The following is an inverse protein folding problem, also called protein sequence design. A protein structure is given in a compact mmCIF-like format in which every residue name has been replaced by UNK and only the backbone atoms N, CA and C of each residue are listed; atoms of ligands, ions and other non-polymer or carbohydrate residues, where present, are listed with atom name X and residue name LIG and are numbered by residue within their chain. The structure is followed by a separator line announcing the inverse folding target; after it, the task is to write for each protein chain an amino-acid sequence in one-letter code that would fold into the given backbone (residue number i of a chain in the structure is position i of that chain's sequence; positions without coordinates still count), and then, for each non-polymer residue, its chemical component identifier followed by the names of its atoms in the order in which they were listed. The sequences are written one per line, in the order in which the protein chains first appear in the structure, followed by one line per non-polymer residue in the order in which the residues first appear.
data_IF_778079305157
#
_entry.id   IF_778079305157
#
_cell.length_a   1.000
_cell.length_b   1.000
_cell.length_c   1.000
_cell.angle_alpha   90.00
_cell.angle_beta   90.00
_cell.angle_gamma   90.00
#
_symmetry.space_group_name_H-M   'P 1'
#
loop_
_entity.id
_entity.type
_entity.pdbx_description
1 polymer ?
#
# COMPACT_ATOMS: atom_id res chain seq x y z
N UNK A 1 -23.34 -21.28 31.23
CA UNK A 1 -23.96 -21.44 29.68
C UNK A 1 -22.58 -20.73 29.10
N UNK A 2 -21.74 -21.78 27.92
CA UNK A 2 -20.85 -21.06 27.34
C UNK A 2 -21.62 -20.11 25.93
N UNK A 3 -21.56 -18.84 26.16
CA UNK A 3 -21.60 -18.08 24.62
C UNK A 3 -20.74 -18.28 23.26
N UNK A 4 -20.85 -19.02 22.80
CA UNK A 4 -19.75 -18.73 21.47
C UNK A 4 -20.06 -17.16 21.00
N UNK A 5 -19.23 -16.68 21.01
CA UNK A 5 -19.23 -15.16 20.08
C UNK A 5 -19.82 -15.20 18.51
N UNK A 6 -20.32 -14.72 18.15
CA UNK A 6 -20.27 -14.31 16.34
C UNK A 6 -19.47 -14.46 15.70
N UNK A 7 -19.19 -15.94 14.76
CA UNK A 7 -18.06 -16.30 13.64
C UNK A 7 -18.42 -15.41 12.50
N UNK A 8 -19.67 -14.43 12.40
CA UNK A 8 -19.88 -14.37 10.74
C UNK A 8 -19.34 -13.00 11.07
N UNK A 9 -18.22 -12.20 10.98
CA UNK A 9 -17.86 -11.08 10.14
C UNK A 9 -18.26 -11.73 8.44
N UNK A 10 -18.84 -11.24 7.99
CA UNK A 10 -19.31 -10.67 6.68
C UNK A 10 -18.53 -9.33 6.37
N UNK A 11 -17.12 -10.05 5.54
CA UNK A 11 -16.07 -9.05 4.86
C UNK A 11 -16.87 -8.40 4.02
N UNK A 12 -16.83 -6.95 3.84
CA UNK A 12 -18.23 -6.47 2.90
C UNK A 12 -17.08 -7.00 1.90
N UNK A 13 -17.91 -7.52 0.63
CA UNK A 13 -17.59 -7.69 -0.97
C UNK A 13 -17.74 -5.84 -1.75
N UNK A 14 -16.81 -6.17 -1.52
CA UNK A 14 -16.14 -4.68 -2.73
C UNK A 14 -16.19 -5.17 -3.85
N UNK A 15 -16.54 -4.72 -4.72
CA UNK A 15 -16.85 -5.00 -6.31
C UNK A 15 -14.95 -4.53 -6.89
N UNK A 16 -14.40 -5.45 -7.65
CA UNK A 16 -13.01 -5.45 -8.12
C UNK A 16 -13.13 -3.84 -8.76
N UNK A 17 -12.47 -2.60 -8.67
CA UNK A 17 -12.61 -1.77 -9.54
C UNK A 17 -11.47 -1.42 -10.69
N UNK A 18 -11.68 -1.26 -11.67
CA UNK A 18 -10.91 -1.97 -12.67
C UNK A 18 -9.48 -0.59 -12.26
N UNK A 19 -8.45 -1.29 -12.58
CA UNK A 19 -7.20 -0.50 -12.12
C UNK A 19 -7.45 1.24 -12.92
N UNK A 20 -6.60 1.89 -12.93
CA UNK A 20 -6.80 3.22 -13.48
C UNK A 20 -5.64 4.31 -13.31
N UNK A 21 -5.48 4.38 -14.44
CA UNK A 21 -4.33 5.05 -14.72
C UNK A 21 -4.37 6.39 -13.99
N UNK A 22 -3.46 7.20 -13.16
CA UNK A 22 -3.53 8.68 -12.62
C UNK A 22 -2.42 9.47 -13.37
N UNK A 23 -2.62 10.39 -13.41
CA UNK A 23 -1.93 11.79 -13.58
C UNK A 23 -0.99 11.41 -12.74
N UNK A 24 0.35 11.77 -13.08
CA UNK A 24 1.07 11.32 -12.82
C UNK A 24 2.09 12.65 -12.24
N UNK A 25 2.69 13.73 -12.00
CA UNK A 25 3.49 14.61 -11.75
C UNK A 25 5.20 14.18 -11.46
N UNK A 26 6.26 14.34 -12.08
CA UNK A 26 7.86 14.26 -11.55
C UNK A 26 8.14 15.53 -11.07
N UNK A 27 8.50 15.89 -10.09
CA UNK A 27 9.24 16.83 -9.46
C UNK A 27 10.37 17.11 -8.46
N UNK A 28 11.47 17.48 -9.64
CA UNK A 28 12.73 17.31 -8.92
C UNK A 28 12.15 18.62 -7.62
N UNK A 29 12.94 18.22 -6.83
CA UNK A 29 12.85 19.44 -5.76
C UNK A 29 14.32 20.34 -5.48
N UNK A 30 13.74 21.21 -5.67
CA UNK A 30 15.24 22.10 -4.94
C UNK A 30 15.62 22.18 -3.48
N UNK A 31 16.26 21.74 -2.54
CA UNK A 31 16.23 21.28 -1.38
C UNK A 31 17.21 22.71 -0.75
N UNK A 32 17.62 23.68 -1.50
CA UNK A 32 17.84 25.05 -0.92
C UNK A 32 16.96 25.75 -0.55
N UNK A 33 16.22 25.51 -1.94
CA UNK A 33 14.87 26.64 -1.46
C UNK A 33 13.97 25.59 -0.57
N UNK A 34 13.45 25.13 -0.93
CA UNK A 34 12.45 24.14 0.39
C UNK A 34 13.23 24.11 1.57
N UNK A 35 14.73 24.26 2.27
CA UNK A 35 15.07 24.91 3.62
C UNK A 35 14.56 26.31 3.87
N UNK A 36 14.29 27.15 3.23
CA UNK A 36 14.58 28.72 3.19
C UNK A 36 12.86 29.29 2.79
N UNK A 37 11.68 28.63 2.45
CA UNK A 37 10.68 29.12 1.63
C UNK A 37 9.81 28.10 2.17
N UNK A 38 9.47 28.30 2.81
CA UNK A 38 8.11 27.57 3.42
C UNK A 38 6.79 27.29 2.56
N UNK A 39 6.15 28.53 1.47
CA UNK A 39 5.52 28.55 0.58
C UNK A 39 5.70 27.23 -0.55
N UNK A 40 6.81 27.43 -1.11
CA UNK A 40 7.93 26.02 -2.03
C UNK A 40 7.53 24.87 -1.06
N UNK A 41 7.71 24.51 0.36
CA UNK A 41 7.61 23.49 0.91
C UNK A 41 6.27 22.93 1.14
N UNK A 42 5.06 23.93 1.41
CA UNK A 42 3.56 23.54 1.48
C UNK A 42 3.42 23.01 0.03
N UNK A 43 3.97 23.56 -1.18
CA UNK A 43 3.58 23.45 -2.59
C UNK A 43 4.04 21.44 -2.68
N UNK A 44 5.07 21.29 -2.23
CA UNK A 44 5.57 19.96 -2.49
C UNK A 44 4.75 19.08 -2.34
N UNK A 45 3.92 18.91 -0.86
CA UNK A 45 2.98 18.19 -0.14
C UNK A 45 1.60 18.03 -1.11
N UNK A 46 1.35 19.00 -2.09
CA UNK A 46 0.43 19.05 -2.77
C UNK A 46 0.28 18.04 -3.74
N UNK A 47 -0.70 17.60 -4.54
CA UNK A 47 -0.61 16.83 -5.59
C UNK A 47 -0.27 15.05 -5.70
N UNK A 48 -0.61 14.83 -6.48
CA UNK A 48 -0.58 13.27 -7.27
C UNK A 48 1.20 12.86 -8.16
N UNK A 49 1.99 12.21 -7.46
CA UNK A 49 3.37 11.75 -8.04
C UNK A 49 4.71 11.33 -7.40
N UNK A 50 5.27 11.75 -7.87
CA UNK A 50 7.34 11.29 -7.66
C UNK A 50 7.79 12.88 -7.73
N UNK A 51 8.42 12.80 -6.04
CA UNK A 51 9.45 13.84 -5.90
C UNK A 51 10.77 13.63 -5.71
N UNK A 52 11.60 13.91 -6.50
CA UNK A 52 12.93 13.66 -6.78
C UNK A 52 13.65 14.86 -5.79
N UNK A 53 14.01 14.30 -4.40
CA UNK A 53 15.07 15.07 -3.41
C UNK A 53 16.47 14.54 -3.96
N UNK A 54 16.41 13.61 -4.96
CA UNK A 54 17.80 12.96 -5.19
C UNK A 54 18.02 12.71 -6.62
N UNK A 55 18.99 12.69 -7.56
CA UNK A 55 18.63 12.53 -8.67
C UNK A 55 18.81 10.61 -8.93
N UNK A 56 19.97 10.37 -8.02
CA UNK A 56 19.87 8.66 -8.42
C UNK A 56 18.22 8.29 -8.26
N UNK A 57 17.40 8.96 -8.05
CA UNK A 57 15.77 8.15 -8.13
C UNK A 57 15.36 8.05 -9.21
N UNK A 58 15.85 8.83 -9.96
CA UNK A 58 15.56 8.78 -11.47
C UNK A 58 15.84 7.22 -11.95
N UNK A 59 16.83 7.25 -11.69
CA UNK A 59 17.34 5.64 -12.29
C UNK A 59 16.86 4.51 -12.11
N UNK A 60 15.86 5.03 -10.78
CA UNK A 60 14.42 4.24 -10.55
C UNK A 60 13.30 4.10 -11.08
N UNK A 61 12.82 5.24 -11.35
CA UNK A 61 11.78 5.56 -12.20
C UNK A 61 11.77 5.36 -13.50
N UNK A 62 12.79 5.48 -14.18
CA UNK A 62 12.74 5.24 -15.54
C UNK A 62 12.04 6.62 -15.97
N UNK A 63 12.09 6.24 -17.46
CA UNK A 63 12.09 7.80 -18.17
C UNK A 63 10.64 8.01 -18.49
N UNK A 64 9.42 7.06 -18.22
CA UNK A 64 8.27 7.33 -18.09
C UNK A 64 7.23 6.72 -16.46
N UNK A 65 7.58 7.22 -15.84
CA UNK A 65 6.85 6.89 -14.33
C UNK A 65 5.32 7.07 -14.64
N UNK A 66 5.05 6.31 -13.75
CA UNK A 66 3.27 6.42 -13.67
C UNK A 66 2.72 5.33 -12.41
N UNK A 67 1.75 5.76 -11.86
CA UNK A 67 1.28 5.60 -10.78
C UNK A 67 -0.44 4.68 -11.48
N UNK A 68 -0.46 3.67 -11.38
CA UNK A 68 -1.80 3.29 -11.48
C UNK A 68 -2.26 2.55 -9.85
N UNK A 69 -3.61 3.32 -9.99
CA UNK A 69 -4.48 2.66 -8.87
C UNK A 69 -5.13 1.84 -9.08
N UNK A 70 -4.68 0.17 -8.02
CA UNK A 70 -5.10 -0.83 -8.56
C UNK A 70 -6.73 -0.93 -8.05
N UNK A 71 -6.73 -0.31 -6.75
CA UNK A 71 -8.06 -0.68 -6.04
C UNK A 71 -8.09 0.64 -4.92
N UNK A 72 -9.18 1.28 -4.35
CA UNK A 72 -9.73 1.78 -3.47
C UNK A 72 -10.94 1.41 -3.03
N UNK A 73 -10.81 1.92 -1.44
CA UNK A 73 -12.21 1.54 -0.50
C UNK A 73 -12.71 2.75 0.09
N UNK A 74 -13.79 2.66 0.84
CA UNK A 74 -14.02 4.01 1.98
C UNK A 74 -13.52 3.82 3.36
N UNK A 75 -12.86 2.52 3.42
CA UNK A 75 -12.27 2.67 5.01
C UNK A 75 -10.62 2.32 4.66
N UNK A 76 -9.57 2.52 5.26
CA UNK A 76 -7.86 2.22 5.57
C UNK A 76 -7.61 1.37 5.16
N UNK A 77 -7.85 0.74 4.29
CA UNK A 77 -7.96 -1.04 4.14
C UNK A 77 -5.97 -0.98 3.71
N UNK A 78 -5.32 0.12 3.05
CA UNK A 78 -4.20 -0.38 2.58
C UNK A 78 -2.96 0.54 3.07
N UNK A 79 -2.90 1.11 4.67
CA UNK A 79 -2.62 1.44 5.63
C UNK A 79 -1.27 1.49 5.86
N UNK A 80 -0.54 0.32 6.24
CA UNK A 80 1.14 -0.60 5.97
C UNK A 80 1.66 -0.54 4.53
N UNK A 81 2.64 -0.41 4.45
CA UNK A 81 3.62 -0.44 3.14
C UNK A 81 3.71 -1.97 2.90
N UNK A 82 3.27 -2.49 1.54
CA UNK A 82 3.28 -3.60 0.97
C UNK A 82 4.77 -4.64 1.06
N UNK A 83 4.95 -5.43 1.09
CA UNK A 83 6.03 -6.90 1.17
C UNK A 83 6.32 -7.39 -0.24
N UNK A 84 7.08 -6.83 -1.20
CA UNK A 84 6.99 -7.85 -2.61
C UNK A 84 8.00 -9.25 -2.58
N UNK A 85 6.97 -9.71 -2.60
CA UNK A 85 7.77 -11.47 -2.20
C UNK A 85 7.80 -12.06 -4.13
N UNK A 86 9.51 -12.39 -4.34
CA UNK A 86 9.74 -12.96 -5.58
C UNK A 86 9.62 -13.66 -5.95
N UNK A 87 9.17 -14.61 -5.18
CA UNK A 87 8.85 -16.75 -5.40
C UNK A 87 7.20 -16.52 -5.82
N UNK A 88 6.34 -15.20 -4.88
CA UNK A 88 4.98 -15.73 -5.69
C UNK A 88 4.32 -14.61 -6.71
N UNK A 89 5.36 -14.02 -7.00
CA UNK A 89 5.52 -12.18 -7.69
C UNK A 89 4.22 -10.96 -7.19
N UNK A 90 4.01 -11.36 -5.98
CA UNK A 90 2.79 -10.70 -5.36
C UNK A 90 3.57 -9.61 -4.16
N UNK A 91 2.72 -8.39 -3.89
CA UNK A 91 3.09 -7.52 -3.06
C UNK A 91 1.80 -7.89 -1.80
N UNK A 92 2.43 -7.82 -0.74
CA UNK A 92 1.70 -8.55 0.69
C UNK A 92 1.76 -7.28 2.20
N UNK A 93 0.26 -7.08 1.98
CA UNK A 93 -0.07 -5.89 2.97
C UNK A 93 -1.16 -6.37 4.15
N UNK A 94 -1.18 -5.21 5.56
CA UNK A 94 -1.68 -5.63 6.38
C UNK A 94 -2.99 -4.61 6.39
N UNK A 95 -4.16 -5.01 6.55
CA UNK A 95 -5.23 -3.99 6.95
C UNK A 95 -6.15 -3.66 8.04
N UNK A 96 -5.57 -2.90 9.18
CA UNK A 96 -6.25 -3.19 10.46
C UNK A 96 -5.98 -1.55 11.14
N UNK A 97 -7.04 -0.84 11.00
CA UNK A 97 -7.56 0.40 11.14
C UNK A 97 -8.41 0.34 12.31
N UNK A 98 -7.80 0.21 13.74
CA UNK A 98 -8.50 1.23 15.24
C UNK A 98 -9.32 -0.27 15.51
N UNK A 99 -10.00 -0.69 14.77
CA UNK A 99 -11.01 -2.18 15.49
C UNK A 99 -11.28 -3.51 15.01
N UNK A 100 -10.40 -3.77 13.72
CA UNK A 100 -10.44 -4.34 13.23
C UNK A 100 -9.94 -5.87 13.79
N UNK A 101 -10.92 -6.50 14.30
CA UNK A 101 -10.83 -7.94 14.82
C UNK A 101 -12.04 -8.83 13.49
N UNK A 102 -11.76 -9.74 12.96
CA UNK A 102 -10.04 -10.04 12.53
C UNK A 102 -9.33 -8.94 11.42
N UNK A 103 -8.12 -8.91 11.68
CA UNK A 103 -7.50 -8.23 10.38
C UNK A 103 -7.20 -8.95 8.96
N UNK A 104 -7.78 -7.83 8.44
CA UNK A 104 -7.40 -8.55 7.00
C UNK A 104 -5.97 -8.67 6.45
N UNK A 105 -5.71 -9.74 5.84
CA UNK A 105 -4.24 -9.87 4.67
C UNK A 105 -4.54 -9.73 3.41
N UNK A 106 -3.91 -8.94 2.89
CA UNK A 106 -4.29 -8.74 1.28
C UNK A 106 -3.00 -8.91 0.17
N UNK A 107 -3.22 -9.47 -0.88
CA UNK A 107 -2.02 -9.41 -1.54
C UNK A 107 -2.39 -8.62 -2.69
N UNK A 108 -1.81 -8.04 -3.73
CA UNK A 108 -1.71 -7.92 -4.81
C UNK A 108 -0.43 -8.49 -6.30
N UNK A 109 -1.30 -9.08 -7.18
CA UNK A 109 -0.44 -9.70 -8.33
C UNK A 109 0.26 -9.05 -8.74
N UNK A 110 1.47 -8.66 -9.01
CA UNK A 110 2.12 -7.79 -9.64
C UNK A 110 1.89 -7.56 -11.40
N UNK A 111 1.25 -8.85 -11.68
CA UNK A 111 1.49 -8.89 -13.09
C UNK A 111 -0.31 -8.84 -13.36
N UNK A 112 -1.19 -9.31 -12.88
CA UNK A 112 -2.57 -9.18 -12.75
C UNK A 112 -3.13 -7.74 -12.50
N UNK A 113 -2.50 -7.20 -11.62
CA UNK A 113 -3.14 -6.53 -10.74
C UNK A 113 -4.11 -6.57 -9.78
N UNK A 114 -4.67 -8.25 -9.76
CA UNK A 114 -5.36 -8.37 -8.94
C UNK A 114 -5.41 -8.55 -7.31
N UNK A 115 -6.08 -7.94 -6.82
CA UNK A 115 -6.62 -8.09 -4.89
C UNK A 115 -7.51 -9.60 -5.00
N UNK A 116 -6.05 -10.09 -3.73
CA UNK A 116 -6.65 -11.03 -3.27
C UNK A 116 -7.00 -11.23 -1.26
N UNK A 117 -7.71 -11.35 -0.91
CA UNK A 117 -7.80 -11.36 0.58
C UNK A 117 -7.51 -12.78 1.08
N UNK A 118 -6.30 -12.98 1.81
CA UNK A 118 -5.53 -13.69 2.59
C UNK A 118 -5.64 -13.97 3.58
N UNK A 119 -6.17 -15.52 3.47
CA UNK A 119 -5.98 -15.66 5.08
C UNK A 119 -5.13 -16.99 5.65
N UNK A 120 -4.11 -16.51 6.50
CA UNK A 120 -3.11 -17.20 7.29
C UNK A 120 -3.97 -17.15 8.73
N UNK A 121 -3.91 -18.99 8.76
CA UNK A 121 -4.17 -19.26 10.02
C UNK A 121 -3.53 -18.81 11.36
N UNK A 122 -3.37 -18.01 12.52
CA UNK A 122 -2.29 -18.16 13.31
C UNK A 122 -1.42 -16.87 12.96
N UNK A 123 -1.82 -15.90 12.10
CA UNK A 123 -1.36 -14.23 11.96
C UNK A 123 -2.07 -13.93 12.52
N UNK A 124 -2.13 -13.41 14.06
CA UNK A 124 -3.13 -12.12 14.70
C UNK A 124 -2.38 -11.28 14.93
N UNK A 125 -3.21 -10.09 15.22
CA UNK A 125 -2.82 -8.49 15.22
C UNK A 125 -1.49 -8.48 13.93
N UNK A 126 -1.40 -8.76 13.58
CA UNK A 126 -0.21 -8.02 12.05
C UNK A 126 -0.74 -6.66 11.61
N UNK A 127 0.27 -5.90 12.42
CA UNK A 127 0.44 -3.99 11.70
C UNK A 127 1.71 -3.32 10.88
N UNK A 128 2.11 -4.92 10.24
CA UNK A 128 3.23 -4.76 9.49
C UNK A 128 3.66 -6.07 8.94
N UNK A 129 4.61 -5.89 7.92
CA UNK A 129 5.29 -7.44 7.49
C UNK A 129 6.78 -6.79 7.05
N UNK A 130 7.67 -7.41 6.72
CA UNK A 130 8.96 -7.48 6.04
C UNK A 130 9.12 -8.97 5.59
N UNK A 131 9.97 -8.93 4.26
CA UNK A 131 10.67 -10.04 3.57
C UNK A 131 11.73 -10.80 4.12
N UNK A 132 11.45 -12.05 4.79
CA UNK A 132 12.07 -12.71 5.65
C UNK A 132 12.75 -13.74 4.39
N UNK A 133 13.77 -14.56 3.64
CA UNK A 133 13.83 -15.31 2.69
C UNK A 133 12.84 -15.61 2.04
N UNK A 134 12.51 -14.47 1.12
CA UNK A 134 11.60 -15.09 0.44
C UNK A 134 10.24 -15.64 0.60
N UNK A 135 9.84 -14.98 1.89
CA UNK A 135 9.01 -15.39 2.66
C UNK A 135 8.25 -13.92 3.82
N UNK A 136 7.03 -14.18 4.42
CA UNK A 136 6.49 -12.37 5.01
C UNK A 136 7.15 -13.14 6.33
N UNK A 137 7.72 -12.16 7.39
CA UNK A 137 7.10 -12.23 8.66
C UNK A 137 6.59 -11.00 9.11
N UNK A 138 5.42 -11.75 9.51
CA UNK A 138 4.25 -10.43 9.92
C UNK A 138 4.56 -9.91 11.56
N UNK A 139 4.43 -8.62 11.67
CA UNK A 139 4.50 -8.11 13.02
C UNK A 139 3.70 -7.17 13.77
#
# INVERSE_FOLDING_TARGET
MSGELPTDTHKPENPSEKPMQLKTDTITVDLKRMATDLNYGKQLSRGKGFRIYNEAFTKILGSNPSITQVQSRDYQFAHEAGVYIKSTNRVYFTANFQTCDPIALYSVDASTLEVSDDDFSGVVQANGACNYKDKILYS
#
